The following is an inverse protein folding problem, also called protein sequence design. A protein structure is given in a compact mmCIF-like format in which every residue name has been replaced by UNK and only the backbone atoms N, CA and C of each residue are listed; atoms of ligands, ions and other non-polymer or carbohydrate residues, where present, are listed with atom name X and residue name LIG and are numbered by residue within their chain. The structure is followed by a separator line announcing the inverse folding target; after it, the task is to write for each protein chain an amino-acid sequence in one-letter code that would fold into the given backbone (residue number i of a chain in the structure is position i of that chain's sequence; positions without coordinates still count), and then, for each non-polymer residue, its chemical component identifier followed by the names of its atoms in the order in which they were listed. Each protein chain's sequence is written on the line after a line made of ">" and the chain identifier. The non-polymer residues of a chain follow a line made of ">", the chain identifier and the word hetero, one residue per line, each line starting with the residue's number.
data_IF_953070577327
#
_entry.id   IF_953070577327
#
_cell.length_a   1.000
_cell.length_b   1.000
_cell.length_c   1.000
_cell.angle_alpha   90.00
_cell.angle_beta   90.00
_cell.angle_gamma   90.00
#
_symmetry.space_group_name_H-M   'P 1'
#
loop_
_entity.id
_entity.type
_entity.pdbx_description
1 polymer ?
#
# COMPACT_ATOMS: atom_id res chain seq x y z
N UNK A 1 16.06 10.64 -20.76
CA UNK A 1 14.92 11.53 -20.14
C UNK A 1 14.67 11.08 -18.98
N UNK A 2 15.48 11.13 -17.78
CA UNK A 2 14.93 10.79 -16.32
C UNK A 2 14.35 12.32 -15.85
N UNK A 3 12.67 11.32 -16.08
CA UNK A 3 11.51 12.70 -15.54
C UNK A 3 11.95 12.78 -14.01
N UNK A 4 11.76 14.22 -13.51
CA UNK A 4 12.14 14.59 -12.57
C UNK A 4 11.37 14.14 -10.83
N UNK A 5 11.84 13.12 -10.11
CA UNK A 5 11.38 12.79 -9.56
C UNK A 5 10.26 13.73 -8.79
N UNK A 6 9.05 13.17 -9.49
CA UNK A 6 8.34 14.28 -8.55
C UNK A 6 8.20 13.85 -6.78
N UNK A 7 8.75 14.97 -5.96
CA UNK A 7 9.25 14.64 -4.50
C UNK A 7 7.81 14.34 -4.18
N UNK A 8 7.85 13.33 -3.58
CA UNK A 8 6.31 12.38 -2.88
C UNK A 8 6.04 13.17 -1.76
N UNK A 9 4.93 13.55 -2.29
CA UNK A 9 4.50 14.90 -0.53
C UNK A 9 3.53 14.05 0.59
N UNK A 10 4.13 12.84 0.93
CA UNK A 10 3.84 11.80 1.63
C UNK A 10 4.02 12.13 2.90
N UNK A 11 3.33 12.37 4.20
CA UNK A 11 4.49 12.23 5.50
C UNK A 11 5.24 10.91 5.82
N UNK A 12 6.34 10.96 6.42
CA UNK A 12 6.64 9.62 6.42
C UNK A 12 6.12 8.75 7.34
N UNK A 13 5.78 9.37 8.65
CA UNK A 13 4.49 8.90 9.10
C UNK A 13 3.47 8.17 8.58
N UNK A 14 2.93 8.69 7.56
CA UNK A 14 2.07 7.84 6.61
C UNK A 14 2.55 6.79 6.02
N UNK A 15 4.17 6.80 5.48
CA UNK A 15 4.19 5.73 4.45
C UNK A 15 4.70 4.10 5.41
N UNK A 16 5.19 4.75 6.54
CA UNK A 16 5.20 3.82 7.42
C UNK A 16 4.24 3.04 8.47
N UNK A 17 2.95 4.12 8.11
CA UNK A 17 1.24 3.43 8.26
C UNK A 17 1.01 2.38 7.35
N UNK A 18 1.36 3.36 5.85
CA UNK A 18 0.56 2.23 4.82
C UNK A 18 1.84 1.04 4.83
N UNK A 19 2.89 1.19 4.79
CA UNK A 19 3.70 -0.30 5.04
C UNK A 19 3.43 -1.43 5.65
N UNK A 20 3.29 -1.16 7.59
CA UNK A 20 2.19 -1.66 8.26
C UNK A 20 1.28 -2.58 7.76
N UNK A 21 0.65 -1.76 7.40
CA UNK A 21 -0.69 -1.98 6.44
C UNK A 21 -1.25 -3.11 5.58
N UNK A 22 -0.47 -2.98 4.52
CA UNK A 22 0.12 -3.57 3.54
C UNK A 22 0.52 -4.74 3.56
N UNK A 23 1.34 -4.72 4.23
CA UNK A 23 2.11 -6.12 4.64
C UNK A 23 1.38 -6.90 5.48
N UNK A 24 0.37 -6.37 6.23
CA UNK A 24 -0.82 -7.30 6.93
C UNK A 24 -1.54 -7.73 6.58
N UNK A 25 -2.07 -7.04 5.10
CA UNK A 25 -3.16 -7.41 4.21
C UNK A 25 -2.13 -9.17 3.48
N UNK A 26 -0.91 -8.78 3.10
CA UNK A 26 -0.21 -9.99 2.38
C UNK A 26 0.08 -11.26 2.61
N UNK A 27 0.07 -11.69 4.20
CA UNK A 27 -0.23 -12.45 5.39
C UNK A 27 -1.20 -13.06 5.43
N UNK A 28 -2.16 -12.59 5.13
CA UNK A 28 -3.89 -13.99 4.67
C UNK A 28 -3.98 -14.06 4.07
N UNK A 29 -2.82 -14.98 2.81
CA UNK A 29 -2.50 -15.64 2.06
C UNK A 29 -2.90 -16.98 2.32
N UNK A 30 -2.82 -17.36 3.38
CA UNK A 30 -2.73 -19.01 4.14
C UNK A 30 -3.17 -18.89 5.54
N UNK A 31 -4.13 -19.32 6.29
CA UNK A 31 -4.79 -19.98 7.62
C UNK A 31 -4.68 -18.40 8.50
N UNK A 32 -5.76 -18.25 9.21
CA UNK A 32 -6.82 -19.56 9.55
C UNK A 32 -8.13 -18.30 10.12
N UNK A 33 -9.22 -18.56 9.85
CA UNK A 33 -10.42 -18.12 9.94
C UNK A 33 -10.81 -16.66 10.31
N UNK A 34 -10.53 -16.09 9.18
CA UNK A 34 -11.17 -14.56 9.51
C UNK A 34 -12.39 -14.81 9.21
N UNK A 35 -13.44 -14.45 9.75
CA UNK A 35 -15.24 -14.48 9.24
C UNK A 35 -14.91 -13.27 8.54
N UNK A 36 -15.69 -13.41 7.49
CA UNK A 36 -15.86 -12.58 6.43
C UNK A 36 -15.57 -11.18 6.80
N UNK A 37 -16.61 -10.67 7.70
CA UNK A 37 -16.84 -9.47 8.15
C UNK A 37 -15.85 -8.71 8.72
N UNK A 38 -14.84 -9.50 9.51
CA UNK A 38 -13.82 -9.15 9.88
C UNK A 38 -12.64 -8.64 8.48
N UNK A 39 -12.02 -9.59 7.49
CA UNK A 39 -11.44 -9.47 6.46
C UNK A 39 -12.13 -8.50 5.55
N UNK A 40 -13.37 -8.05 5.56
CA UNK A 40 -13.95 -6.88 4.17
C UNK A 40 -13.62 -5.51 5.67
N UNK A 41 -13.96 -5.66 7.16
CA UNK A 41 -13.61 -3.94 7.78
C UNK A 41 -12.13 -3.97 7.45
N UNK A 42 -11.26 -5.22 7.62
CA UNK A 42 -9.61 -4.41 7.29
C UNK A 42 -9.61 -4.39 6.46
N UNK A 43 -10.22 -4.58 4.97
CA UNK A 43 -9.72 -4.19 3.76
C UNK A 43 -10.83 -2.62 3.19
N UNK A 44 -12.06 -2.37 4.24
CA UNK A 44 -12.54 -1.11 4.54
C UNK A 44 -11.58 -0.16 5.42
N UNK A 45 -10.71 -0.28 6.49
CA UNK A 45 -9.79 0.22 7.08
C UNK A 45 -8.82 0.65 6.15
N UNK A 46 -8.33 -0.61 5.94
CA UNK A 46 -6.93 -0.27 4.47
C UNK A 46 -7.22 0.67 3.62
N UNK A 47 -8.39 0.41 2.77
CA UNK A 47 -8.44 1.41 1.50
C UNK A 47 -8.95 2.99 2.30
N UNK A 48 -9.88 3.28 3.19
CA UNK A 48 -9.64 4.46 4.06
C UNK A 48 -8.47 4.87 4.08
N UNK A 49 -7.56 3.82 5.33
CA UNK A 49 -6.24 4.85 5.54
C UNK A 49 -5.35 5.07 4.59
N UNK A 50 -5.49 4.43 3.19
CA UNK A 50 -4.60 4.16 1.91
C UNK A 50 -5.19 5.81 1.31
N UNK A 51 -6.74 5.70 1.21
CA UNK A 51 -7.14 7.32 0.67
C UNK A 51 -6.95 8.45 1.45
N UNK A 52 -6.67 8.32 2.56
CA UNK A 52 -6.36 9.53 3.42
C UNK A 52 -4.87 9.77 3.91
N UNK A 53 -3.65 8.94 3.24
CA UNK A 53 -2.56 8.48 3.21
C UNK A 53 -1.96 9.29 1.86
N UNK A 54 -2.82 8.27 0.47
CA UNK A 54 -2.55 8.50 -1.05
C UNK A 54 -3.99 9.20 -1.58
N UNK A 55 -3.69 10.42 -0.55
CA UNK A 55 -5.06 11.25 -0.95
C UNK A 55 -4.80 12.20 -2.47
N UNK A 56 -3.60 11.98 -2.81
CA UNK A 56 -3.57 12.48 -4.07
C UNK A 56 -3.12 11.75 -5.18
N UNK A 57 -3.21 10.31 -4.90
CA UNK A 57 -3.05 8.66 -5.71
C UNK A 57 -1.23 8.83 -6.24
N UNK A 58 -0.34 9.78 -5.25
CA UNK A 58 0.89 10.01 -5.74
C UNK A 58 2.07 8.33 -5.94
N UNK A 59 1.18 7.77 -4.74
CA UNK A 59 1.86 6.44 -4.81
C UNK A 59 1.69 5.44 -6.02
N UNK A 60 -0.14 5.32 -5.71
CA UNK A 60 -0.32 4.40 -7.19
C UNK A 60 -0.02 5.12 -8.54
N UNK A 61 -0.15 6.01 -8.64
CA UNK A 61 0.12 6.67 -10.07
C UNK A 61 1.89 6.46 -10.68
N UNK A 62 2.41 6.56 -9.02
CA UNK A 62 3.60 6.51 -9.37
C UNK A 62 3.97 4.87 -9.59
N UNK A 63 3.59 3.88 -9.43
CA UNK A 63 3.66 2.33 -9.53
C UNK A 63 3.32 2.04 -10.83
N UNK A 64 2.09 2.92 -11.13
CA UNK A 64 1.33 2.47 -12.80
C UNK A 64 2.15 3.42 -13.91
N UNK A 65 2.87 4.35 -13.39
CA UNK A 65 3.98 4.89 -14.42
C UNK A 65 3.13 6.31 -14.87
N UNK A 66 2.41 6.38 -14.30
CA UNK A 66 1.37 7.91 -14.94
C UNK A 66 1.31 9.04 -13.75
N UNK A 67 0.48 9.98 -13.72
CA UNK A 67 0.42 11.28 -12.90
C UNK A 67 -0.73 10.75 -12.57
N UNK A 68 -0.52 11.44 -10.70
CA UNK A 68 -1.71 11.57 -9.65
C UNK A 68 -2.94 11.62 -10.95
N UNK A 69 -3.09 13.25 -11.73
CA UNK A 69 -4.09 13.46 -12.72
C UNK A 69 -4.66 12.30 -13.33
N UNK A 70 -3.52 11.88 -14.17
CA UNK A 70 -4.39 10.90 -14.98
C UNK A 70 -5.10 9.82 -14.49
N UNK A 71 -4.12 9.04 -13.45
CA UNK A 71 -5.03 8.00 -12.56
C UNK A 71 -6.26 8.52 -12.05
N UNK A 72 -6.56 9.83 -11.48
CA UNK A 72 -7.80 9.83 -11.23
C UNK A 72 -9.17 10.13 -12.16
N UNK A 73 -8.25 10.75 -13.86
CA UNK A 73 -9.21 10.48 -14.38
C UNK A 73 -9.99 9.62 -14.85
N UNK A 74 -8.72 8.25 -15.34
CA UNK A 74 -8.90 6.69 -15.01
C UNK A 74 -10.05 6.10 -13.98
N UNK A 75 -9.74 6.66 -13.00
CA UNK A 75 -10.83 5.93 -12.03
C UNK A 75 -12.37 6.76 -11.91
N UNK A 76 -12.75 7.67 -12.72
CA UNK A 76 -13.95 8.64 -13.11
C UNK A 76 -14.84 7.41 -13.92
N UNK A 77 -14.36 7.21 -14.77
CA UNK A 77 -14.21 6.06 -16.21
C UNK A 77 -14.34 4.51 -15.47
N UNK A 78 -13.69 4.09 -14.91
CA UNK A 78 -13.54 2.97 -14.93
C UNK A 78 -13.15 2.60 -13.49
N UNK A 79 -13.15 0.96 -13.05
CA UNK A 79 -12.86 0.62 -11.55
C UNK A 79 -11.46 0.57 -11.48
N UNK A 80 -10.70 0.71 -10.19
CA UNK A 80 -9.42 0.39 -9.99
C UNK A 80 -8.75 -1.30 -10.59
N UNK A 81 -9.72 -2.32 -10.72
CA UNK A 81 -9.16 -3.59 -11.71
C UNK A 81 -9.30 -3.50 -13.06
N UNK A 82 -9.97 -2.64 -13.23
CA UNK A 82 -9.24 -2.31 -14.98
C UNK A 82 -8.93 -1.45 -15.43
N UNK A 83 -8.18 -0.42 -14.61
CA UNK A 83 -7.40 0.17 -14.05
C UNK A 83 -5.71 -0.49 -14.15
N UNK A 84 -5.70 -1.90 -13.17
CA UNK A 84 -4.79 -2.18 -13.23
C UNK A 84 -4.03 -3.21 -14.25
N UNK A 85 -5.42 -3.80 -14.87
CA UNK A 85 -5.09 -4.55 -16.02
C UNK A 85 -4.84 -3.50 -16.87
N UNK A 86 -5.15 -2.59 -17.25
CA UNK A 86 -4.57 -1.72 -18.63
C UNK A 86 -3.23 -1.07 -18.26
N UNK A 87 -2.69 -1.35 -17.24
CA UNK A 87 -1.03 -1.08 -17.00
C UNK A 87 -0.36 -2.03 -16.52
N UNK A 88 -1.07 -3.49 -16.99
CA UNK A 88 0.22 -4.54 -17.15
C UNK A 88 -0.09 -5.05 -15.54
N UNK A 89 -1.03 -5.13 -14.66
CA UNK A 89 -0.80 -5.94 -13.43
C UNK A 89 -2.33 -7.11 -13.51
N UNK A 90 -1.58 -8.07 -13.04
CA UNK A 90 -2.59 -9.23 -13.43
C UNK A 90 -3.68 -9.04 -12.25
N UNK A 91 -3.37 -8.86 -11.03
CA UNK A 91 -4.33 -8.72 -10.21
C UNK A 91 -4.13 -7.49 -8.91
N UNK A 92 -4.58 -7.36 -7.86
CA UNK A 92 -4.92 -6.40 -7.25
C UNK A 92 -3.57 -6.42 -6.33
N UNK A 93 -3.36 -7.85 -5.91
CA UNK A 93 -2.66 -9.07 -4.97
C UNK A 93 -1.08 -8.55 -5.33
N UNK A 94 -0.31 -8.83 -6.43
CA UNK A 94 0.47 -8.10 -7.51
C UNK A 94 0.69 -6.58 -7.33
N UNK A 95 -0.28 -5.61 -7.54
CA UNK A 95 0.01 -4.42 -7.41
C UNK A 95 0.14 -4.16 -5.66
N UNK A 96 -0.01 -4.50 -4.87
CA UNK A 96 -0.21 -4.40 -3.25
C UNK A 96 1.29 -5.10 -3.13
N UNK A 97 1.77 -5.64 -3.88
CA UNK A 97 3.33 -6.14 -3.59
C UNK A 97 4.03 -4.67 -3.86
N UNK A 98 3.93 -4.48 -5.63
CA UNK A 98 4.51 -3.45 -6.04
C UNK A 98 4.39 -1.85 -5.15
N UNK A 99 3.41 -1.78 -4.55
CA UNK A 99 3.19 -0.84 -3.58
C UNK A 99 4.24 -1.14 -1.88
N UNK A 100 3.83 -1.80 -1.46
CA UNK A 100 4.87 -2.15 -0.58
C UNK A 100 6.55 -2.37 -0.63
N UNK A 101 6.86 -2.51 -1.86
CA UNK A 101 8.21 -2.46 -2.41
C UNK A 101 8.38 -0.66 -2.70
N UNK A 102 7.58 -0.12 -3.42
CA UNK A 102 7.58 1.33 -3.47
C UNK A 102 7.96 2.24 -2.11
N UNK A 103 6.88 1.80 -1.30
CA UNK A 103 6.68 2.59 -0.23
C UNK A 103 8.21 1.74 0.80
N UNK A 104 8.53 0.90 1.20
CA UNK A 104 10.15 0.58 1.20
C UNK A 104 11.25 1.44 0.93
N UNK A 105 11.12 1.45 -0.56
CA UNK A 105 12.05 2.15 -1.48
C UNK A 105 12.05 3.89 -0.72
N UNK A 106 10.77 3.99 -0.89
CA UNK A 106 10.65 5.24 -0.39
C UNK A 106 11.02 6.23 1.20
N UNK A 107 10.75 4.88 2.13
CA UNK A 107 11.22 4.89 3.61
C UNK A 107 12.63 4.95 3.23
N UNK A 108 13.29 4.00 2.96
CA UNK A 108 15.24 3.80 2.88
C UNK A 108 15.48 5.27 2.17
N UNK A 109 14.82 6.21 1.33
CA UNK A 109 15.18 7.06 0.44
C UNK A 109 15.12 8.06 1.40
N UNK A 110 14.76 8.07 2.56
CA UNK A 110 14.58 9.12 3.55
C UNK A 110 15.44 9.19 5.04
N UNK A 111 16.52 8.19 4.85
CA UNK A 111 17.17 7.48 5.73
C UNK A 111 16.70 6.37 6.52
N UNK A 112 15.70 5.59 6.46
CA UNK A 112 15.30 4.57 7.04
C UNK A 112 15.96 3.23 6.80
N UNK A 113 16.48 2.51 7.73
CA UNK A 113 17.27 1.31 7.55
C UNK A 113 16.40 0.13 7.37
N UNK A 114 16.50 -0.88 6.56
CA UNK A 114 15.80 -1.96 6.73
C UNK A 114 15.32 -2.58 7.78
N UNK A 115 16.54 -2.95 8.52
CA UNK A 115 16.38 -3.61 10.12
C UNK A 115 15.21 -2.26 10.68
N UNK A 116 15.17 -1.12 10.68
CA UNK A 116 14.06 -1.14 11.84
C UNK A 116 12.68 -0.93 11.13
N UNK A 117 12.71 -0.79 9.79
CA UNK A 117 11.67 -1.61 9.19
C UNK A 117 11.14 -2.64 9.18
N UNK A 118 11.74 -3.61 9.34
CA UNK A 118 11.08 -5.16 9.54
C UNK A 118 11.17 -4.90 11.04
N UNK A 119 11.74 -4.74 12.23
CA UNK A 119 11.88 -4.34 13.47
C UNK A 119 10.00 -4.06 13.99
N UNK A 120 9.91 -3.01 13.04
CA UNK A 120 8.70 -2.26 13.54
C UNK A 120 7.16 -3.14 12.96
N UNK A 121 7.45 -3.88 11.88
CA UNK A 121 6.99 -5.35 11.34
C UNK A 121 6.50 -6.13 11.70
N UNK A 122 7.77 -6.57 12.60
CA UNK A 122 8.29 -7.68 13.38
C UNK A 122 6.59 -7.03 15.13
N UNK A 123 7.23 -6.00 15.23
CA UNK A 123 6.67 -5.49 16.75
C UNK A 123 4.70 -5.26 16.81
N UNK A 124 4.34 -4.65 15.35
CA UNK A 124 3.04 -5.06 14.55
C UNK A 124 2.40 -6.37 14.57
N UNK A 125 3.14 -7.41 14.08
CA UNK A 125 2.68 -8.73 13.82
C UNK A 125 2.54 -9.15 15.08
N UNK A 126 3.71 -9.10 16.45
CA UNK A 126 3.67 -9.59 17.54
C UNK A 126 2.38 -9.25 18.34
N UNK A 127 2.12 -7.99 18.41
CA UNK A 127 0.84 -7.04 18.63
C UNK A 127 -0.19 -7.89 18.50
N UNK A 128 -0.70 -8.41 17.02
CA UNK A 128 -1.92 -8.95 16.78
C UNK A 128 -1.95 -10.42 17.33
N UNK A 129 -1.34 -10.99 17.31
CA UNK A 129 -0.86 -11.74 17.54
C UNK A 129 -1.19 -12.18 18.90
N UNK A 130 -1.22 -11.17 20.27
CA UNK A 130 -0.96 -11.26 21.71
C UNK A 130 -2.23 -10.93 21.63
N UNK A 131 -3.49 -10.32 20.76
CA UNK A 131 -4.79 -9.78 20.96
C UNK A 131 -5.48 -10.78 20.13
N UNK A 132 -5.31 -12.07 19.51
CA UNK A 132 -5.99 -12.91 19.36
C UNK A 132 -6.30 -14.15 20.40
N UNK A 133 -5.05 -14.59 21.02
CA UNK A 133 -4.46 -15.35 22.42
C UNK A 133 -5.36 -14.83 23.38
#
# INVERSE_FOLDING_TARGET
>A
FCKEGNLMKIATKALLTLLIVSALTISSGSAVLATADNSVRRSNKLERLQRHHDRKLELRASILGITPQELKQELKDSSFDKVLKKYGFKDRAAFEVALNGKVKDELKRRGWSESKLNKLLQKRAERLQSKNS
#
